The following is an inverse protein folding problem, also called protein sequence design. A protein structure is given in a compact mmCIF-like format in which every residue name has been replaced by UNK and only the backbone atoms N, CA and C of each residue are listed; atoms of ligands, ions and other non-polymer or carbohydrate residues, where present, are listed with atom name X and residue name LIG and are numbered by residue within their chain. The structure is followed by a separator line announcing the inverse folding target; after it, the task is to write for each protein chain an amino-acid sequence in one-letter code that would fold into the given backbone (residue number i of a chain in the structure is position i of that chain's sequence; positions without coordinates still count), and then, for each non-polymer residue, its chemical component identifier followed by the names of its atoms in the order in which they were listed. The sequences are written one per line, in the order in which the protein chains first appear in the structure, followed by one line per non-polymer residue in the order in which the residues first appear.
data_IF_780913193331
#
_entry.id   IF_780913193331
#
_cell.length_a   1.000
_cell.length_b   1.000
_cell.length_c   1.000
_cell.angle_alpha   90.00
_cell.angle_beta   90.00
_cell.angle_gamma   90.00
#
_symmetry.space_group_name_H-M   'P 1'
#
loop_
_entity.id
_entity.type
_entity.pdbx_description
1 polymer ?
#
# COMPACT_ATOMS: atom_id res chain seq x y z
N UNK A 1 10.29 62.10 11.55
CA UNK A 1 10.50 60.68 12.39
C UNK A 1 9.99 59.75 11.31
N UNK A 2 11.05 58.55 11.33
CA UNK A 2 10.59 57.87 9.88
C UNK A 2 11.02 56.27 10.91
N UNK A 3 9.65 55.54 11.02
CA UNK A 3 9.41 54.48 11.38
C UNK A 3 10.29 53.56 10.49
N UNK A 4 11.03 52.59 10.91
CA UNK A 4 11.88 51.60 9.86
C UNK A 4 10.93 49.71 10.54
N UNK A 5 10.39 49.38 9.42
CA UNK A 5 9.60 48.05 9.52
C UNK A 5 10.88 47.19 9.53
N UNK A 6 11.01 46.32 10.34
CA UNK A 6 11.66 45.32 10.42
C UNK A 6 10.65 44.35 10.41
N UNK A 7 10.84 43.49 9.08
CA UNK A 7 10.24 42.45 7.91
C UNK A 7 10.63 40.81 9.10
N UNK A 8 10.17 39.76 9.73
CA UNK A 8 10.90 39.11 10.31
C UNK A 8 10.18 38.12 9.27
N UNK A 9 11.59 37.69 8.26
CA UNK A 9 11.05 36.53 7.67
C UNK A 9 11.09 35.20 8.09
N UNK A 10 9.62 34.64 8.27
CA UNK A 10 9.54 33.09 9.02
C UNK A 10 9.39 31.87 7.77
N UNK A 11 10.73 31.65 8.00
CA UNK A 11 11.43 29.92 7.30
C UNK A 11 10.50 29.13 7.78
N UNK A 12 9.72 28.69 7.10
CA UNK A 12 8.81 27.66 7.27
C UNK A 12 9.41 26.06 6.64
N UNK A 13 10.20 25.58 7.65
CA UNK A 13 10.55 24.33 7.30
C UNK A 13 9.52 23.40 7.14
N UNK A 14 9.36 23.18 5.67
CA UNK A 14 8.07 21.83 5.25
C UNK A 14 9.04 20.91 6.04
N UNK A 15 8.78 19.98 7.14
CA UNK A 15 8.82 18.60 7.19
C UNK A 15 8.50 17.80 6.13
N UNK A 16 9.15 17.70 5.27
CA UNK A 16 8.29 16.31 4.12
C UNK A 16 7.36 15.27 5.67
N UNK A 17 6.14 15.20 5.47
CA UNK A 17 5.80 14.05 5.84
C UNK A 17 6.49 12.65 5.82
N UNK A 18 6.13 11.63 6.36
CA UNK A 18 6.78 10.45 6.46
C UNK A 18 6.00 9.25 5.98
N UNK A 19 5.58 9.37 3.92
CA UNK A 19 4.72 8.65 3.97
C UNK A 19 4.90 7.14 4.19
N UNK A 20 3.84 6.57 4.38
CA UNK A 20 4.07 4.99 4.86
C UNK A 20 3.72 4.34 3.29
N UNK A 21 2.85 5.04 2.04
CA UNK A 21 2.46 4.50 1.17
C UNK A 21 2.87 4.76 -0.10
N UNK A 22 3.78 4.69 -1.03
CA UNK A 22 3.71 5.25 -2.51
C UNK A 22 2.60 5.62 -3.17
N UNK A 23 2.59 6.57 -3.34
CA UNK A 23 1.29 7.59 -4.54
C UNK A 23 0.86 6.84 -5.26
N UNK A 24 0.02 5.91 -5.18
CA UNK A 24 -0.45 4.51 -6.30
C UNK A 24 -1.27 5.42 -7.24
N UNK A 25 -0.98 6.35 -7.78
CA UNK A 25 -1.72 6.98 -8.87
C UNK A 25 -2.06 6.81 -9.98
N UNK A 26 -1.64 5.71 -10.54
CA UNK A 26 -1.80 5.08 -11.43
C UNK A 26 -2.32 3.62 -11.06
N UNK A 27 -2.41 2.92 -10.35
CA UNK A 27 -2.45 1.42 -9.96
C UNK A 27 -4.01 1.27 -9.14
N UNK A 28 -4.80 0.60 -9.75
CA UNK A 28 -5.88 0.50 -8.87
C UNK A 28 -5.79 -0.96 -7.53
N UNK A 29 -6.20 -0.54 -6.79
CA UNK A 29 -6.77 -1.42 -5.75
C UNK A 29 -7.48 -2.71 -5.95
N UNK A 30 -7.09 -4.02 -6.18
CA UNK A 30 -8.01 -5.25 -6.44
C UNK A 30 -8.80 -5.68 -5.66
N UNK A 31 -9.10 -5.08 -3.96
CA UNK A 31 -9.88 -5.09 -3.50
C UNK A 31 -11.03 -3.98 -3.22
N UNK A 32 -10.89 -3.01 -4.44
CA UNK A 32 -12.15 -1.69 -3.93
C UNK A 32 -12.30 -1.60 -5.72
N UNK A 33 -11.35 -1.98 -6.66
CA UNK A 33 -12.07 -1.49 -8.39
C UNK A 33 -13.43 -2.26 -8.61
N UNK A 34 -14.36 -1.64 -9.16
CA UNK A 34 -15.47 -2.20 -9.42
C UNK A 34 -15.33 -3.01 -10.57
N UNK A 35 -16.24 -4.28 -10.50
CA UNK A 35 -16.60 -5.28 -11.39
C UNK A 35 -16.82 -4.41 -12.96
N UNK A 36 -17.50 -3.48 -13.05
CA UNK A 36 -17.21 -2.89 -14.79
C UNK A 36 -15.58 -2.33 -15.41
N UNK A 37 -15.26 -1.76 -14.10
CA UNK A 37 -13.86 -1.28 -14.42
C UNK A 37 -12.98 -2.47 -14.69
N UNK A 38 -13.03 -3.53 -13.53
CA UNK A 38 -12.28 -4.82 -13.57
C UNK A 38 -12.21 -5.36 -15.37
N UNK A 39 -13.93 -5.65 -15.78
CA UNK A 39 -13.88 -5.73 -17.50
C UNK A 39 -13.53 -5.13 -18.47
N UNK A 40 -12.74 -3.55 -17.69
CA UNK A 40 -12.04 -3.31 -18.75
C UNK A 40 -10.56 -2.71 -18.70
N UNK A 41 -10.00 -3.59 -17.99
CA UNK A 41 -8.31 -3.65 -18.11
C UNK A 41 -8.14 -4.82 -18.93
N UNK A 42 -7.05 -5.07 -19.75
CA UNK A 42 -6.70 -5.94 -20.98
C UNK A 42 -7.03 -7.07 -19.58
N UNK A 43 -6.86 -7.94 -20.92
CA UNK A 43 -7.01 -9.73 -20.49
C UNK A 43 -8.15 -9.94 -20.04
N UNK A 44 -8.57 -9.29 -18.92
CA UNK A 44 -9.82 -9.70 -18.30
C UNK A 44 -11.34 -9.72 -18.82
N UNK A 45 -11.20 -10.79 -19.13
CA UNK A 45 -12.89 -11.13 -19.33
C UNK A 45 -14.18 -11.02 -18.12
N UNK A 46 -15.55 -11.19 -18.82
CA UNK A 46 -16.33 -10.96 -17.27
C UNK A 46 -16.23 -12.29 -16.50
N UNK A 47 -16.02 -13.41 -17.25
CA UNK A 47 -15.61 -14.52 -16.12
C UNK A 47 -14.61 -14.51 -15.12
N UNK A 48 -13.31 -14.05 -15.55
CA UNK A 48 -12.49 -13.82 -14.54
C UNK A 48 -12.62 -12.38 -13.85
N UNK A 49 -13.23 -11.43 -13.91
CA UNK A 49 -13.97 -10.06 -13.24
C UNK A 49 -14.19 -10.85 -12.40
N UNK A 50 -15.55 -11.82 -12.44
CA UNK A 50 -16.36 -12.05 -11.47
C UNK A 50 -15.66 -12.85 -10.44
N UNK A 51 -14.48 -13.75 -11.00
CA UNK A 51 -13.54 -14.41 -10.21
C UNK A 51 -13.15 -13.72 -9.31
N UNK A 52 -12.57 -12.74 -9.75
CA UNK A 52 -11.46 -11.72 -8.58
C UNK A 52 -12.81 -10.81 -7.83
N UNK A 53 -13.74 -10.55 -7.99
CA UNK A 53 -14.86 -10.17 -7.12
C UNK A 53 -15.25 -10.71 -6.35
N UNK A 54 -15.07 -12.50 -6.39
CA UNK A 54 -15.43 -13.59 -5.40
C UNK A 54 -14.33 -13.90 -4.27
N UNK A 55 -13.09 -13.70 -5.03
CA UNK A 55 -11.50 -13.80 -4.03
C UNK A 55 -11.11 -12.85 -2.97
N UNK A 56 -12.18 -11.75 -2.90
CA UNK A 56 -11.70 -10.75 -2.47
C UNK A 56 -12.28 -11.42 -1.01
N UNK A 57 -11.34 -10.79 0.24
CA UNK A 57 -10.25 -9.73 0.04
C UNK A 57 -8.93 -10.58 -0.09
N UNK A 58 -7.95 -9.66 -0.86
CA UNK A 58 -7.07 -10.27 -1.15
C UNK A 58 -6.23 -9.65 -0.12
N UNK A 59 -4.89 -10.22 0.53
CA UNK A 59 -4.20 -10.44 1.77
C UNK A 59 -2.92 -9.95 1.21
N UNK A 60 -2.36 -10.80 -0.08
CA UNK A 60 -1.33 -10.29 -0.61
C UNK A 60 -1.35 -10.40 -1.88
N UNK A 61 -0.34 -9.52 -2.80
CA UNK A 61 -0.32 -9.87 -4.52
C UNK A 61 -0.34 -10.97 -4.79
N UNK A 62 0.41 -12.48 -4.45
CA UNK A 62 0.12 -14.00 -4.64
C UNK A 62 -1.08 -14.65 -4.82
N UNK A 63 -2.24 -13.80 -3.66
CA UNK A 63 -3.07 -14.56 -3.27
C UNK A 63 -3.90 -13.85 -4.64
N UNK A 64 -3.64 -12.52 -5.32
CA UNK A 64 -4.55 -12.12 -6.55
C UNK A 64 -3.72 -13.10 -7.97
N UNK A 65 -2.42 -13.24 -7.35
CA UNK A 65 -1.50 -13.67 -8.87
C UNK A 65 -2.36 -15.11 -9.34
N UNK A 66 -2.94 -15.55 -7.98
CA UNK A 66 -3.49 -17.36 -7.76
C UNK A 66 -4.50 -17.47 -8.36
N UNK A 67 -5.34 -16.04 -9.03
CA UNK A 67 -6.45 -16.32 -9.28
C UNK A 67 -6.35 -15.77 -10.60
N UNK A 68 -5.42 -14.84 -11.41
CA UNK A 68 -4.98 -13.94 -12.28
C UNK A 68 -4.40 -15.42 -13.18
N UNK A 69 -3.97 -16.58 -12.49
CA UNK A 69 -2.51 -17.46 -13.50
C UNK A 69 -3.57 -18.68 -13.60
N UNK A 70 -5.01 -18.88 -13.17
CA UNK A 70 -5.82 -19.70 -13.49
C UNK A 70 -6.29 -19.31 -15.27
N UNK A 71 -6.08 -18.24 -15.49
CA UNK A 71 -6.39 -17.99 -17.02
C UNK A 71 -5.75 -17.04 -17.58
N UNK A 72 -4.70 -16.47 -16.73
CA UNK A 72 -3.73 -15.44 -17.83
C UNK A 72 -2.53 -16.10 -17.95
N UNK A 73 -1.77 -15.84 -18.96
CA UNK A 73 -0.31 -15.99 -19.01
C UNK A 73 0.68 -15.56 -18.00
N UNK A 74 2.01 -15.59 -18.12
CA UNK A 74 2.73 -14.46 -17.46
C UNK A 74 2.79 -13.22 -17.79
N UNK A 75 3.24 -13.02 -19.19
CA UNK A 75 2.60 -11.99 -20.23
C UNK A 75 1.77 -10.94 -19.66
N UNK A 76 0.10 -11.65 -19.89
CA UNK A 76 -0.84 -11.14 -20.09
C UNK A 76 -1.14 -10.53 -18.11
N UNK A 77 -0.21 -11.59 -17.28
CA UNK A 77 -0.39 -10.93 -15.90
C UNK A 77 0.46 -9.77 -15.61
N UNK A 78 1.79 -9.96 -16.05
CA UNK A 78 2.65 -8.52 -15.99
C UNK A 78 1.74 -7.35 -16.44
N UNK A 79 1.14 -7.36 -17.66
CA UNK A 79 0.42 -6.04 -18.69
C UNK A 79 -0.33 -5.69 -17.17
N UNK A 80 -1.86 -6.93 -16.63
CA UNK A 80 -2.67 -6.23 -15.35
C UNK A 80 -1.82 -6.03 -14.00
N UNK A 81 -0.29 -6.25 -13.82
CA UNK A 81 0.13 -5.64 -12.67
C UNK A 81 0.84 -4.05 -12.70
N UNK A 82 0.49 -3.85 -14.22
CA UNK A 82 0.86 -2.04 -14.33
C UNK A 82 -0.23 -1.51 -14.17
N UNK A 83 -1.46 -1.78 -13.74
CA UNK A 83 -3.16 -1.22 -14.22
C UNK A 83 -3.57 -1.77 -12.79
N UNK A 84 -3.40 -2.71 -12.37
CA UNK A 84 -4.01 -3.03 -10.75
C UNK A 84 -3.03 -4.11 -10.05
N UNK A 85 -3.06 -3.36 -8.77
CA UNK A 85 -2.29 -4.61 -8.09
C UNK A 85 -2.52 -4.99 -6.33
N UNK A 86 -2.12 -5.89 -5.62
CA UNK A 86 -2.22 -5.50 -4.20
C UNK A 86 -0.85 -5.06 -4.05
N UNK A 87 -0.54 -3.81 -3.35
CA UNK A 87 0.38 -3.60 -2.81
C UNK A 87 1.25 -4.78 -1.51
N UNK A 88 2.44 -4.76 -1.79
CA UNK A 88 2.75 -5.60 -0.85
C UNK A 88 3.73 -4.96 0.25
N UNK A 89 3.44 -5.84 1.71
CA UNK A 89 4.55 -5.79 2.76
C UNK A 89 5.44 -5.44 2.43
N UNK A 90 6.31 -4.34 2.26
CA UNK A 90 8.13 -4.13 2.76
C UNK A 90 8.42 -4.98 3.23
N UNK A 91 8.02 -5.13 4.41
CA UNK A 91 8.97 -5.17 5.93
C UNK A 91 8.89 -7.14 5.57
N UNK A 92 7.62 -7.70 5.25
CA UNK A 92 7.23 -9.34 5.51
C UNK A 92 7.12 -10.42 4.01
N UNK A 93 7.11 -9.16 3.20
CA UNK A 93 6.83 -10.06 1.37
C UNK A 93 7.88 -11.33 1.89
N UNK A 94 7.58 -12.28 1.30
CA UNK A 94 8.23 -12.91 0.40
C UNK A 94 8.99 -12.90 -0.75
N UNK A 95 10.46 -13.24 -1.57
CA UNK A 95 11.12 -12.76 -2.40
C UNK A 95 9.93 -13.37 -3.97
N UNK A 96 9.43 -14.38 -4.38
CA UNK A 96 8.35 -14.63 -5.22
C UNK A 96 6.75 -13.75 -4.78
N UNK A 97 7.10 -12.79 -3.74
CA UNK A 97 5.90 -12.22 -4.35
C UNK A 97 6.03 -10.53 -4.62
N UNK A 98 7.94 -10.49 -4.08
CA UNK A 98 8.15 -8.77 -4.43
C UNK A 98 8.62 -9.56 -6.09
N UNK A 99 8.74 -10.43 -6.13
CA UNK A 99 9.21 -10.38 -7.88
C UNK A 99 7.91 -10.39 -8.93
N UNK A 100 6.72 -11.08 -8.30
CA UNK A 100 5.59 -9.71 -9.14
C UNK A 100 5.22 -8.92 -9.60
N UNK A 101 6.19 -7.91 -9.12
CA UNK A 101 6.89 -6.31 -9.38
C UNK A 101 6.82 -6.24 -10.53
N UNK A 102 6.35 -5.68 -11.73
CA UNK A 102 6.46 -5.57 -13.18
C UNK A 102 8.36 -4.95 -13.16
N UNK A 103 8.90 -5.49 -14.46
CA UNK A 103 10.07 -5.74 -14.42
C UNK A 103 11.07 -5.82 -13.10
N UNK A 104 10.83 -6.77 -12.06
CA UNK A 104 11.56 -6.81 -10.77
C UNK A 104 12.73 -7.85 -11.02
N UNK A 105 14.01 -7.82 -10.68
CA UNK A 105 15.02 -8.36 -10.84
C UNK A 105 15.29 -9.27 -9.21
N UNK A 106 15.88 -11.01 -9.47
CA UNK A 106 16.10 -11.28 -8.53
C UNK A 106 17.62 -10.31 -7.33
N UNK A 107 18.10 -9.79 -8.02
CA UNK A 107 18.99 -9.10 -7.59
C UNK A 107 18.26 -7.89 -6.57
N UNK A 108 17.22 -7.10 -7.34
CA UNK A 108 16.73 -6.37 -6.52
C UNK A 108 15.77 -6.71 -5.94
N UNK A 109 15.12 -7.75 -5.84
CA UNK A 109 13.97 -8.38 -4.97
C UNK A 109 15.46 -8.67 -3.29
N UNK A 110 16.73 -9.15 -3.63
CA UNK A 110 17.58 -9.57 -2.43
C UNK A 110 17.76 -7.75 -1.77
N UNK A 111 17.67 -6.82 -2.95
CA UNK A 111 18.15 -5.26 -2.07
C UNK A 111 17.02 -5.26 -1.32
N UNK A 112 15.71 -5.14 -1.58
CA UNK A 112 13.99 -5.12 -0.88
C UNK A 112 14.73 -5.59 0.40
N UNK A 113 14.99 -7.35 0.53
CA UNK A 113 14.95 -7.78 1.79
C UNK A 113 16.19 -7.21 2.79
N UNK A 114 17.54 -7.22 2.05
CA UNK A 114 18.57 -6.68 2.88
C UNK A 114 18.60 -5.10 3.68
N UNK A 115 17.81 -4.39 3.50
CA UNK A 115 17.27 -3.09 4.19
C UNK A 115 16.19 -3.26 5.22
N UNK A 116 15.84 -4.14 5.18
CA UNK A 116 14.84 -4.52 6.38
C UNK A 116 15.05 -4.63 7.51
N UNK A 117 14.18 -4.33 8.85
CA UNK A 117 13.51 -3.26 8.57
C UNK A 117 13.35 -2.02 8.11
N UNK A 118 12.48 -1.58 7.01
CA UNK A 118 11.90 0.03 6.58
C UNK A 118 11.17 0.18 7.54
N UNK A 119 11.65 1.97 8.07
CA UNK A 119 10.45 2.55 8.95
C UNK A 119 9.74 3.94 8.20
N UNK A 120 9.95 4.10 6.78
CA UNK A 120 10.10 5.12 5.92
C UNK A 120 10.30 4.69 4.71
N UNK A 121 9.41 5.61 4.16
CA UNK A 121 9.94 5.40 2.27
C UNK A 121 11.21 6.48 1.83
N UNK A 122 11.42 7.42 2.88
CA UNK A 122 12.28 8.51 2.98
C UNK A 122 13.79 7.07 2.71
N UNK A 123 13.42 5.96 4.30
CA UNK A 123 14.37 5.45 4.23
C UNK A 123 14.62 4.09 2.50
N UNK A 124 14.01 4.25 1.88
CA UNK A 124 13.57 3.27 0.59
C UNK A 124 13.83 3.80 -0.14
N UNK A 125 13.68 4.87 -0.45
CA UNK A 125 14.16 5.57 -1.31
C UNK A 125 15.63 6.09 -1.47
N UNK A 126 16.26 6.14 -0.44
CA UNK A 126 17.53 6.69 0.13
C UNK A 126 18.26 5.43 -0.45
N UNK A 127 17.59 3.91 0.09
CA UNK A 127 18.35 2.54 -0.11
C UNK A 127 18.00 2.27 -1.53
N UNK A 128 17.33 2.51 -1.82
CA UNK A 128 17.41 1.50 -3.43
C UNK A 128 17.81 2.95 -4.30
N UNK A 129 17.35 3.91 -4.53
CA UNK A 129 17.92 4.64 -5.19
C UNK A 129 19.54 4.87 -5.80
N UNK A 130 20.09 4.10 -4.65
CA UNK A 130 21.85 3.83 -4.97
C UNK A 130 21.90 2.59 -5.81
N UNK A 131 20.75 1.98 -6.04
CA UNK A 131 21.02 0.93 -7.80
C UNK A 131 20.52 0.75 -8.80
N UNK A 132 19.29 2.09 -8.83
CA UNK A 132 18.20 2.62 -9.58
C UNK A 132 17.59 4.13 -10.17
N UNK A 133 17.21 4.37 -10.84
CA UNK A 133 17.16 5.86 -11.30
C UNK A 133 15.98 6.11 -9.97
N UNK A 134 15.54 7.44 -10.42
CA UNK A 134 14.94 8.39 -9.14
C UNK A 134 13.40 7.68 -10.07
N UNK A 135 13.09 7.69 -10.98
CA UNK A 135 12.29 6.63 -11.52
C UNK A 135 11.62 5.77 -11.57
N UNK A 136 12.54 4.86 -11.56
CA UNK A 136 12.36 2.99 -10.96
C UNK A 136 12.05 3.30 -9.71
N UNK A 137 12.80 4.13 -8.71
CA UNK A 137 12.59 4.44 -7.38
C UNK A 137 10.89 4.60 -7.69
N UNK A 138 10.18 5.56 -7.71
CA UNK A 138 9.17 5.85 -8.19
C UNK A 138 7.96 5.31 -8.57
N UNK A 139 8.57 4.51 -9.56
CA UNK A 139 7.89 2.92 -9.72
C UNK A 139 7.56 1.89 -8.91
N UNK A 140 8.35 1.54 -8.01
CA UNK A 140 8.66 0.89 -6.97
C UNK A 140 7.48 0.97 -6.12
N UNK A 141 7.36 2.36 -5.76
CA UNK A 141 7.00 3.11 -4.57
C UNK A 141 5.48 2.23 -4.30
N UNK A 142 4.69 2.32 -5.89
CA UNK A 142 3.40 2.31 -6.22
C UNK A 142 2.96 0.76 -6.05
N UNK A 143 4.15 0.12 -5.65
CA UNK A 143 3.62 -1.73 -5.11
C UNK A 143 3.37 -1.96 -3.92
N UNK A 144 4.43 -1.22 -2.64
CA UNK A 144 4.66 -1.22 -1.62
C UNK A 144 4.19 -0.51 -0.69
N UNK A 145 4.11 -1.17 0.53
CA UNK A 145 3.05 -0.18 1.61
C UNK A 145 4.39 -0.70 2.78
N UNK A 146 4.74 0.38 4.04
CA UNK A 146 5.63 0.03 5.27
C UNK A 146 4.10 0.16 6.17
N UNK A 147 4.04 -1.12 7.32
CA UNK A 147 2.82 -1.69 7.90
C UNK A 147 2.82 -0.63 8.84
N UNK A 148 1.37 0.05 9.37
CA UNK A 148 1.95 1.50 10.03
C UNK A 148 1.30 0.31 11.50
N UNK A 149 2.34 0.76 12.63
CA UNK A 149 1.89 0.78 14.23
C UNK A 149 -0.04 1.24 14.78
N UNK A 150 -0.76 0.31 14.66
CA UNK A 150 -1.96 1.32 15.22
C UNK A 150 -1.93 2.42 16.72
N UNK A 151 -0.67 2.17 17.36
CA UNK A 151 -0.40 3.13 18.26
C UNK A 151 -0.04 4.11 17.64
N UNK A 152 1.09 3.79 17.24
CA UNK A 152 1.78 5.08 16.93
C UNK A 152 2.32 5.47 15.65
N UNK A 153 1.92 5.35 14.67
CA UNK A 153 1.65 5.97 13.02
C UNK A 153 0.49 7.18 13.23
N UNK A 154 0.84 7.87 12.10
CA UNK A 154 0.27 8.90 12.20
C UNK A 154 -1.09 8.58 11.36
N UNK A 155 -2.04 9.40 11.40
CA UNK A 155 -3.40 9.13 10.91
C UNK A 155 -3.55 9.87 9.59
N UNK A 156 -2.86 10.59 8.98
CA UNK A 156 -2.66 10.68 7.66
C UNK A 156 -2.32 9.51 7.21
N UNK A 157 -1.16 8.41 7.17
CA UNK A 157 -0.89 7.57 6.79
C UNK A 157 -1.93 6.47 6.97
N UNK A 158 -2.52 6.41 7.74
CA UNK A 158 -4.35 5.25 7.65
C UNK A 158 -5.31 5.90 6.31
N UNK A 159 -5.02 7.39 6.66
CA UNK A 159 -5.74 7.84 5.00
C UNK A 159 -5.46 7.30 3.50
N UNK A 160 -4.01 6.57 3.53
CA UNK A 160 -3.05 6.19 2.48
C UNK A 160 -3.66 4.81 2.07
N UNK A 161 -4.26 4.39 2.95
CA UNK A 161 -4.60 3.02 2.83
C UNK A 161 -5.69 2.93 1.74
N UNK A 162 -6.31 2.41 0.50
CA UNK A 162 -6.87 2.43 -0.34
C UNK A 162 -8.07 2.21 -0.06
N UNK A 163 -9.02 2.65 -0.02
CA UNK A 163 -10.46 2.57 0.43
C UNK A 163 -10.73 3.36 1.91
N UNK A 164 -9.70 3.91 2.31
CA UNK A 164 -10.09 4.20 3.87
C UNK A 164 -11.02 5.68 3.88
N UNK A 165 -12.14 5.82 4.48
CA UNK A 165 -12.58 6.98 4.70
C UNK A 165 -12.20 7.91 5.82
N UNK A 166 -12.85 9.05 5.98
CA UNK A 166 -12.05 9.93 6.80
C UNK A 166 -12.96 9.76 8.44
N UNK A 167 -14.17 8.57 8.65
CA UNK A 167 -14.51 8.19 9.28
C UNK A 167 -13.95 6.75 9.96
N UNK A 168 -13.49 5.98 8.85
CA UNK A 168 -12.38 5.09 9.76
C UNK A 168 -11.62 5.40 9.75
N UNK A 169 -10.68 6.59 9.25
CA UNK A 169 -9.90 7.05 10.19
C UNK A 169 -10.00 7.29 11.68
N UNK A 170 -10.89 8.04 11.45
CA UNK A 170 -10.96 8.63 12.76
C UNK A 170 -11.93 7.26 13.59
N UNK A 171 -12.25 6.21 14.06
CA UNK A 171 -12.44 4.90 14.59
C UNK A 171 -10.97 4.32 14.83
N UNK A 172 -9.68 4.56 13.95
CA UNK A 172 -8.65 3.75 14.74
C UNK A 172 -8.29 4.52 15.22
N UNK A 173 -8.33 6.08 15.47
CA UNK A 173 -7.31 7.01 16.50
C UNK A 173 -8.55 6.65 17.89
N UNK A 174 -9.78 6.87 17.91
CA UNK A 174 -10.71 6.55 19.20
C UNK A 174 -10.52 5.48 19.73
N UNK A 175 -9.95 4.12 19.21
CA UNK A 175 -9.73 2.83 19.93
C UNK A 175 -8.54 3.00 19.93
N UNK A 176 -7.39 3.87 20.30
CA UNK A 176 -6.18 4.11 20.76
C UNK A 176 -5.65 4.20 22.19
N UNK A 177 -5.18 3.53 22.51
CA UNK A 177 -4.27 2.68 22.51
C UNK A 177 -5.04 0.94 22.25
N UNK A 178 -4.92 0.34 21.36
CA UNK A 178 -5.11 -0.98 20.95
C UNK A 178 -4.20 -2.10 21.72
N UNK A 179 -4.56 -2.59 22.46
CA UNK A 179 -3.97 -3.74 23.30
C UNK A 179 -3.70 -4.97 22.41
N UNK A 180 -4.82 -5.39 21.78
CA UNK A 180 -4.21 -6.79 20.78
C UNK A 180 -4.88 -6.73 19.13
N UNK A 181 -4.68 -7.43 18.54
CA UNK A 181 -5.45 -7.37 17.23
C UNK A 181 -7.06 -8.07 17.49
N UNK A 182 -7.18 -8.43 18.78
CA UNK A 182 -8.63 -9.22 18.79
C UNK A 182 -9.19 -7.81 19.45
N UNK A 183 -8.27 -7.03 19.77
CA UNK A 183 -9.44 -5.76 20.33
C UNK A 183 -9.76 -5.14 18.72
N UNK A 184 -8.66 -5.09 17.90
CA UNK A 184 -8.23 -4.04 16.74
C UNK A 184 -9.57 -4.89 15.80
N UNK A 185 -9.73 -6.77 15.59
CA UNK A 185 -11.12 -6.90 14.99
C UNK A 185 -12.44 -6.45 15.60
N UNK A 186 -12.82 -6.63 16.96
CA UNK A 186 -13.54 -6.44 17.55
C UNK A 186 -14.80 -5.08 17.17
N UNK A 187 -13.58 -4.30 17.44
CA UNK A 187 -13.28 -2.39 17.59
C UNK A 187 -14.16 -2.27 16.30
N UNK A 188 -13.15 -2.29 14.98
CA UNK A 188 -13.34 -2.26 13.81
C UNK A 188 -14.58 -2.99 13.36
N UNK A 189 -14.81 -4.47 13.50
CA UNK A 189 -16.09 -5.19 13.28
C UNK A 189 -17.21 -4.73 13.58
N UNK A 190 -17.19 -3.70 14.27
CA UNK A 190 -18.72 -2.55 14.69
C UNK A 190 -19.20 -1.68 13.37
N UNK A 191 -18.23 -1.79 12.59
CA UNK A 191 -18.46 -0.59 11.34
C UNK A 191 -18.52 -1.34 10.03
N UNK A 192 -17.32 -1.93 9.61
CA UNK A 192 -17.06 -2.90 8.91
C UNK A 192 -17.36 -4.41 8.56
N UNK A 193 -17.64 -4.96 7.62
CA UNK A 193 -17.62 -6.46 7.76
C UNK A 193 -16.41 -6.88 8.39
N UNK A 194 -17.10 -8.67 8.02
CA UNK A 194 -15.33 -9.30 8.84
C UNK A 194 -14.15 -9.35 7.17
N UNK A 195 -14.19 -8.94 6.17
CA UNK A 195 -13.81 -9.20 4.65
C UNK A 195 -13.11 -7.34 4.70
N UNK A 196 -13.64 -6.86 5.39
CA UNK A 196 -12.99 -5.52 5.36
C UNK A 196 -12.38 -5.40 6.75
N UNK A 197 -12.41 -5.95 7.66
CA UNK A 197 -11.79 -5.59 9.06
C UNK A 197 -10.42 -6.48 8.47
N UNK A 198 -10.88 -7.93 7.60
CA UNK A 198 -9.27 -8.56 7.49
C UNK A 198 -7.99 -7.92 6.65
N UNK A 199 -8.87 -7.21 5.44
CA UNK A 199 -7.89 -6.04 4.54
C UNK A 199 -7.91 -5.31 5.60
N UNK A 200 -8.28 -4.43 6.19
CA UNK A 200 -7.65 -3.23 6.89
C UNK A 200 -6.52 -3.62 7.98
N UNK A 201 -6.72 -4.89 8.50
CA UNK A 201 -5.71 -5.92 9.40
C UNK A 201 -4.24 -5.85 8.95
N UNK A 202 -4.51 -6.32 7.54
CA UNK A 202 -3.40 -6.16 7.08
C UNK A 202 -2.00 -5.33 6.38
N UNK A 203 -2.96 -4.54 6.51
CA UNK A 203 -1.82 -2.78 6.52
C UNK A 203 -1.20 -2.28 8.20
N UNK A 204 -1.84 -2.98 9.06
CA UNK A 204 -1.28 -2.76 10.57
C UNK A 204 -0.35 -3.41 10.97
N UNK A 205 -0.09 -3.44 12.25
CA UNK A 205 0.70 -3.79 13.42
C UNK A 205 0.49 -2.99 14.55
N UNK A 206 1.03 -4.59 15.67
CA UNK A 206 0.96 -3.94 16.89
C UNK A 206 2.07 -4.56 17.47
N UNK A 207 2.97 -3.41 18.14
CA UNK A 207 4.67 -4.13 18.81
C UNK A 207 3.90 -4.40 20.09
#
# INVERSE_FOLDING_TARGET
MRQVFWGLVFMNFCTSAIAQMGTNDNLADPNILGIDALGSLPHISEELASKVVEGRPYLSATELDRVLSVSLDESEREDIYGEMFRQIDLNNAPDEEIMLIPGMTGRMAHEFEEYRPYNSLEQFRREIGKYVSEEEVARFEQYIFIPMNLNDAALEYFAEIPGMTPKMVHEFEEYRPYRSMDQFRREIGKYVDEDEVARLESYVTLD
#
